data_IF_801841440176
#
_entry.id   IF_801841440176
#
_cell.length_a   1.000
_cell.length_b   1.000
_cell.length_c   1.000
_cell.angle_alpha   90.00
_cell.angle_beta   90.00
_cell.angle_gamma   90.00
#
_symmetry.space_group_name_H-M   'P 1'
#
loop_
_entity.id
_entity.type
_entity.pdbx_description
1 polymer ?
#
# COMPACT_ATOMS: atom_id res chain seq x y z
N UNK A 1 -12.35 -11.02 -25.93
CA UNK A 1 -11.26 -11.02 -25.19
C UNK A 1 -11.62 -10.16 -23.75
N UNK A 2 -10.96 -11.35 -23.17
CA UNK A 2 -10.63 -10.99 -21.74
C UNK A 2 -9.57 -10.10 -21.07
N UNK A 3 -9.80 -9.79 -19.81
CA UNK A 3 -8.77 -8.51 -19.76
C UNK A 3 -7.88 -9.98 -18.58
N UNK A 4 -6.85 -9.84 -18.61
CA UNK A 4 -5.78 -10.29 -17.14
C UNK A 4 -5.21 -9.83 -16.51
N UNK A 5 -6.09 -10.30 -15.28
CA UNK A 5 -6.54 -10.32 -14.29
C UNK A 5 -5.26 -10.56 -13.20
N UNK A 6 -4.36 -9.38 -12.10
CA UNK A 6 -3.36 -9.66 -11.17
C UNK A 6 -4.34 -9.60 -10.15
N UNK A 7 -3.84 -10.58 -9.27
CA UNK A 7 -4.60 -10.66 -7.81
C UNK A 7 -2.69 -10.25 -7.25
N UNK A 8 -2.65 -9.07 -5.68
CA UNK A 8 -2.03 -8.87 -5.53
C UNK A 8 -2.11 -9.19 -4.06
N UNK A 9 -1.13 -9.40 -3.44
CA UNK A 9 -1.18 -9.49 -1.38
C UNK A 9 -0.30 -7.78 -1.34
N UNK A 10 -0.45 -7.12 -0.53
CA UNK A 10 0.75 -5.95 0.34
C UNK A 10 1.29 -6.35 1.35
N UNK A 11 2.49 -5.99 2.28
CA UNK A 11 2.55 -6.75 3.57
C UNK A 11 1.92 -6.59 4.17
N UNK A 12 0.45 -6.37 4.80
CA UNK A 12 -0.67 -6.52 5.56
C UNK A 12 -1.18 -7.61 5.23
N UNK A 13 -1.31 -8.68 4.74
CA UNK A 13 -1.69 -9.70 3.65
C UNK A 13 -3.28 -9.01 3.33
N UNK A 14 -3.46 -7.56 3.03
CA UNK A 14 -4.53 -7.60 2.31
C UNK A 14 -4.62 -8.26 1.03
N UNK A 15 -5.66 -8.21 0.06
CA UNK A 15 -5.94 -8.53 -1.38
C UNK A 15 -6.25 -7.77 -2.19
N UNK A 16 -5.90 -7.50 -3.48
CA UNK A 16 -6.70 -6.69 -4.13
C UNK A 16 -6.50 -7.26 -5.27
N UNK A 17 -7.37 -6.91 -6.73
CA UNK A 17 -7.17 -7.21 -8.08
C UNK A 17 -7.44 -6.06 -8.87
N UNK A 18 -6.15 -6.23 -9.97
CA UNK A 18 -5.87 -4.87 -10.89
C UNK A 18 -5.98 -5.62 -12.28
N UNK A 19 -6.08 -4.79 -13.33
CA UNK A 19 -5.39 -5.36 -14.45
C UNK A 19 -4.19 -5.26 -14.62
N UNK A 20 -3.55 -6.05 -15.65
CA UNK A 20 -1.90 -6.27 -15.68
C UNK A 20 -1.50 -4.89 -16.41
N UNK A 21 -1.67 -4.09 -17.55
CA UNK A 21 -2.24 -3.14 -17.79
C UNK A 21 -1.67 -1.39 -16.51
N UNK A 22 -2.15 -2.41 -15.48
CA UNK A 22 -1.93 -1.16 -14.09
C UNK A 22 -0.80 -1.77 -13.16
N UNK A 23 -0.08 -2.86 -13.60
CA UNK A 23 0.74 -3.34 -12.73
C UNK A 23 2.33 -2.94 -13.36
N UNK A 24 3.20 -2.44 -12.65
CA UNK A 24 4.57 -2.73 -12.55
C UNK A 24 5.65 -2.96 -11.81
N UNK A 25 6.38 -4.06 -12.03
CA UNK A 25 7.49 -4.78 -11.55
C UNK A 25 8.60 -3.39 -10.36
N UNK A 26 8.60 -3.67 -9.57
CA UNK A 26 9.94 -2.64 -8.82
C UNK A 26 10.84 -3.45 -7.84
N UNK A 27 11.25 -4.46 -7.93
CA UNK A 27 11.79 -6.05 -7.00
C UNK A 27 11.58 -6.64 -7.13
N UNK A 28 12.11 -7.42 -6.43
CA UNK A 28 12.27 -9.15 -6.13
C UNK A 28 12.06 -9.37 -4.41
N UNK A 29 10.76 -10.52 -4.43
CA UNK A 29 10.55 -10.54 -2.93
C UNK A 29 10.10 -8.88 -1.96
N UNK A 30 10.82 -9.22 -1.14
CA UNK A 30 10.30 -8.24 -0.38
C UNK A 30 11.72 -6.68 -0.25
N UNK A 31 12.50 -7.06 -1.61
CA UNK A 31 13.50 -6.14 -1.64
C UNK A 31 12.99 -4.93 -3.07
N UNK A 32 12.57 -4.08 -2.75
CA UNK A 32 12.46 -2.60 -3.71
C UNK A 32 13.93 -2.31 -4.54
N UNK A 33 13.91 -2.38 -5.98
CA UNK A 33 15.01 -1.65 -6.69
C UNK A 33 15.07 -0.15 -6.29
N UNK A 34 13.99 0.62 -5.70
CA UNK A 34 14.10 1.85 -5.64
C UNK A 34 13.49 2.41 -4.50
N UNK A 35 13.77 3.79 -4.23
CA UNK A 35 13.27 3.80 -2.92
C UNK A 35 11.91 4.34 -3.05
N UNK A 36 11.25 3.77 -1.70
CA UNK A 36 9.39 4.02 -1.49
C UNK A 36 9.49 5.64 -1.08
N UNK A 37 8.05 6.10 -1.18
CA UNK A 37 7.69 7.24 -0.49
C UNK A 37 7.16 6.69 1.12
N UNK A 38 7.24 7.69 1.82
CA UNK A 38 6.80 7.38 3.12
C UNK A 38 5.09 6.85 2.95
N UNK A 39 5.61 5.51 3.83
CA UNK A 39 4.23 4.28 4.17
C UNK A 39 3.92 3.48 2.50
N UNK A 40 4.99 3.43 1.91
CA UNK A 40 5.80 2.28 1.36
C UNK A 40 4.69 1.62 0.03
N UNK A 41 3.67 2.46 0.15
CA UNK A 41 2.69 2.09 -0.76
C UNK A 41 1.51 1.24 0.06
N UNK A 42 1.30 1.18 0.88
CA UNK A 42 0.47 0.41 1.89
C UNK A 42 -0.91 1.50 2.38
N UNK A 43 -2.00 1.03 1.76
CA UNK A 43 -3.30 1.76 1.95
C UNK A 43 -3.87 1.26 2.75
N UNK A 44 -3.74 2.61 4.06
CA UNK A 44 -4.54 2.57 5.13
C UNK A 44 -5.83 2.37 5.23
N UNK A 45 -7.27 2.25 5.71
CA UNK A 45 -8.43 1.49 6.07
C UNK A 45 -8.98 3.32 6.62
N UNK A 46 -9.55 3.73 6.24
CA UNK A 46 -10.30 5.30 6.51
C UNK A 46 -10.26 5.17 7.71
N UNK A 47 -10.57 4.22 8.76
CA UNK A 47 -10.71 4.21 10.75
C UNK A 47 -8.92 4.09 11.08
N UNK A 48 -8.49 3.25 10.74
CA UNK A 48 -6.64 3.48 10.43
C UNK A 48 -5.87 4.78 10.14
N UNK A 49 -6.66 5.63 8.75
CA UNK A 49 -6.11 6.92 8.41
C UNK A 49 -6.92 7.84 9.37
N UNK A 50 -7.86 7.88 10.20
CA UNK A 50 -8.28 8.84 11.42
C UNK A 50 -7.46 8.30 12.21
N UNK A 51 -7.33 6.96 13.02
CA UNK A 51 -6.24 6.77 14.22
C UNK A 51 -5.20 7.76 14.03
N UNK A 52 -4.31 7.29 12.69
CA UNK A 52 -3.16 7.77 12.88
C UNK A 52 -3.02 9.41 13.36
N UNK A 53 -4.21 10.21 12.25
CA UNK A 53 -4.12 11.60 12.65
C UNK A 53 -3.83 11.84 13.97
N UNK A 54 -5.22 11.49 14.72
CA UNK A 54 -5.53 11.63 16.30
C UNK A 54 -4.39 12.00 16.99
N UNK A 55 -3.60 10.43 16.75
CA UNK A 55 -2.40 10.20 17.64
C UNK A 55 -1.07 11.20 17.07
N UNK A 56 -1.35 11.20 15.77
CA UNK A 56 0.06 12.48 15.39
C UNK A 56 -0.55 13.97 16.03
N UNK A 57 -1.76 14.10 15.91
CA UNK A 57 -2.26 15.76 16.50
C UNK A 57 -1.78 15.30 18.14
N UNK A 58 -2.29 14.10 19.39
CA UNK A 58 -1.89 13.84 20.50
C UNK A 58 0.01 13.87 20.58
N UNK A 59 0.40 13.51 19.98
CA UNK A 59 2.04 13.65 19.52
C UNK A 59 2.68 15.25 19.84
N UNK A 60 2.02 16.07 19.07
CA UNK A 60 2.02 17.14 18.72
C UNK A 60 1.52 18.57 19.92
N UNK A 61 0.54 17.85 20.87
CA UNK A 61 0.26 18.76 22.02
C UNK A 61 0.99 18.42 23.71
N UNK A 62 1.55 17.37 23.13
CA UNK A 62 2.80 16.62 24.27
C UNK A 62 3.70 17.61 23.96
#
# INVERSE_FOLDING_TARGET
DGYDIVHVRDVLDREFATRLSNVFVIGAGAKAFVSLPKGKGVKLSIAEESDQRRHRLEKQRA
#
